data_IF_145741213751
#
_entry.id   IF_145741213751
#
_cell.length_a   1.000
_cell.length_b   1.000
_cell.length_c   1.000
_cell.angle_alpha   90.00
_cell.angle_beta   90.00
_cell.angle_gamma   90.00
#
_symmetry.space_group_name_H-M   'P 1'
#
loop_
_entity.id
_entity.type
_entity.pdbx_description
1 polymer ?
#
# COMPACT_ATOMS: atom_id res chain seq x y z
N UNK A 1 -10.92 -29.58 14.07
CA UNK A 1 -12.19 -30.29 14.09
C UNK A 1 -12.79 -29.10 15.64
N UNK A 2 -11.57 -28.40 15.93
CA UNK A 2 -12.01 -27.78 17.25
C UNK A 2 -13.08 -26.60 16.74
N UNK A 3 -14.09 -26.39 17.04
CA UNK A 3 -15.03 -25.19 16.61
C UNK A 3 -16.38 -25.88 15.42
N UNK A 4 -16.24 -27.32 15.77
CA UNK A 4 -17.39 -27.62 14.99
C UNK A 4 -17.27 -27.12 13.16
N UNK A 5 -16.15 -26.83 13.20
CA UNK A 5 -16.06 -26.72 11.76
C UNK A 5 -15.29 -28.15 10.78
N UNK A 6 -16.38 -28.50 9.77
CA UNK A 6 -15.92 -29.79 8.94
C UNK A 6 -14.76 -28.88 8.14
N UNK A 7 -13.63 -29.32 8.02
CA UNK A 7 -12.42 -29.66 7.24
C UNK A 7 -12.74 -30.40 5.83
N UNK A 8 -12.70 -30.03 4.63
CA UNK A 8 -13.40 -30.63 3.27
C UNK A 8 -11.83 -30.17 3.02
N UNK A 9 -11.11 -31.53 2.22
CA UNK A 9 -10.19 -31.08 1.39
C UNK A 9 -10.67 -31.66 -0.40
N UNK A 10 -10.37 -30.81 -1.03
CA UNK A 10 -10.54 -31.44 -2.58
C UNK A 10 -9.57 -32.55 -2.98
N UNK A 11 -9.94 -33.31 -3.85
CA UNK A 11 -8.84 -34.07 -4.16
C UNK A 11 -7.75 -33.17 -4.86
N UNK A 12 -6.57 -34.23 -4.88
CA UNK A 12 -4.93 -33.07 -4.98
C UNK A 12 -5.28 -32.51 -6.37
N UNK A 13 -5.61 -33.34 -7.32
CA UNK A 13 -5.68 -33.18 -8.67
C UNK A 13 -6.89 -31.70 -9.33
N UNK A 14 -7.65 -31.40 -8.01
CA UNK A 14 -8.02 -30.37 -8.12
C UNK A 14 -7.94 -29.23 -7.57
N UNK A 15 -6.65 -29.13 -6.55
CA UNK A 15 -6.24 -27.93 -5.59
C UNK A 15 -5.35 -27.27 -6.59
N UNK A 16 -4.64 -27.52 -7.98
CA UNK A 16 -3.86 -27.06 -8.74
C UNK A 16 -4.29 -25.92 -9.76
N UNK A 17 -5.17 -26.06 -9.54
CA UNK A 17 -5.74 -24.82 -10.97
C UNK A 17 -6.77 -24.00 -10.45
N UNK A 18 -6.45 -22.93 -10.35
CA UNK A 18 -8.02 -21.92 -10.13
C UNK A 18 -9.23 -22.13 -10.95
N UNK A 19 -8.97 -22.50 -12.14
CA UNK A 19 -9.84 -22.86 -13.33
C UNK A 19 -11.10 -23.36 -12.68
N UNK A 20 -10.93 -24.27 -12.03
CA UNK A 20 -12.49 -25.74 -11.29
C UNK A 20 -12.90 -24.13 -10.36
N UNK A 21 -12.01 -23.29 -9.52
CA UNK A 21 -13.02 -22.26 -8.82
C UNK A 21 -13.66 -21.29 -9.16
N UNK A 22 -13.34 -20.84 -10.43
CA UNK A 22 -13.60 -19.74 -11.37
C UNK A 22 -15.32 -20.76 -11.68
N UNK A 23 -15.06 -21.28 -12.07
CA UNK A 23 -16.14 -21.86 -12.87
C UNK A 23 -17.01 -22.62 -12.42
N UNK A 24 -16.72 -22.86 -10.74
CA UNK A 24 -17.43 -22.63 -9.66
C UNK A 24 -18.40 -21.21 -8.83
N UNK A 25 -17.88 -20.45 -8.89
CA UNK A 25 -18.17 -19.19 -8.70
C UNK A 25 -18.93 -18.42 -9.64
N UNK A 26 -18.69 -18.78 -10.99
CA UNK A 26 -19.54 -18.62 -12.49
C UNK A 26 -20.41 -19.22 -12.31
N UNK A 27 -20.76 -20.56 -12.17
CA UNK A 27 -22.10 -20.66 -11.50
C UNK A 27 -22.98 -20.94 -10.66
N UNK A 28 -22.59 -20.23 -9.19
CA UNK A 28 -22.86 -19.98 -8.77
C UNK A 28 -23.66 -18.53 -8.67
N UNK A 29 -22.97 -17.49 -9.37
CA UNK A 29 -23.47 -16.38 -10.10
C UNK A 29 -24.21 -16.38 -10.90
N UNK A 30 -24.26 -17.41 -12.20
CA UNK A 30 -25.62 -17.75 -12.99
C UNK A 30 -26.71 -17.97 -12.23
N UNK A 31 -26.61 -18.91 -11.43
CA UNK A 31 -27.30 -19.51 -10.78
C UNK A 31 -28.44 -18.36 -9.63
N UNK A 32 -27.83 -17.14 -9.40
CA UNK A 32 -28.54 -16.03 -8.73
C UNK A 32 -29.14 -15.28 -9.46
N UNK A 33 -28.11 -14.89 -10.17
CA UNK A 33 -28.29 -13.88 -11.51
C UNK A 33 -28.40 -13.77 -12.48
N UNK A 34 -29.05 -15.16 -12.94
CA UNK A 34 -29.07 -15.69 -14.58
C UNK A 34 -27.84 -15.40 -15.72
N UNK A 35 -27.81 -15.38 -16.52
CA UNK A 35 -26.39 -15.17 -17.88
C UNK A 35 -26.53 -13.96 -17.71
N UNK A 36 -25.21 -13.23 -18.07
CA UNK A 36 -24.85 -11.71 -18.31
C UNK A 36 -25.21 -12.01 -19.95
N UNK A 37 -25.29 -10.70 -20.33
CA UNK A 37 -25.12 -10.86 -22.09
C UNK A 37 -24.07 -9.54 -21.98
N UNK A 38 -23.72 -10.82 -23.62
CA UNK A 38 -22.10 -10.61 -24.21
C UNK A 38 -21.70 -8.92 -23.89
N UNK A 39 -22.36 -7.96 -24.20
CA UNK A 39 -22.01 -6.14 -23.89
C UNK A 39 -21.74 -6.14 -22.41
N UNK A 40 -22.15 -7.12 -21.68
CA UNK A 40 -21.53 -6.56 -19.90
C UNK A 40 -20.55 -7.17 -19.48
N UNK A 41 -20.05 -8.24 -20.54
CA UNK A 41 -18.49 -9.43 -20.65
C UNK A 41 -17.37 -8.56 -20.18
N UNK A 42 -17.16 -7.16 -20.19
CA UNK A 42 -16.29 -6.11 -20.47
C UNK A 42 -14.77 -6.70 -19.40
N UNK A 43 -13.69 -6.67 -19.66
CA UNK A 43 -12.60 -7.02 -18.84
C UNK A 43 -12.58 -5.31 -18.03
N UNK A 44 -13.05 -5.56 -16.43
CA UNK A 44 -13.46 -4.24 -15.71
C UNK A 44 -11.80 -4.35 -14.63
N UNK A 45 -10.95 -3.03 -15.54
CA UNK A 45 -9.62 -2.92 -14.97
C UNK A 45 -10.02 -2.49 -13.72
N UNK A 46 -9.24 -3.12 -12.49
CA UNK A 46 -9.07 -2.85 -10.99
C UNK A 46 -10.32 -3.43 -10.77
N UNK A 47 -11.18 -4.58 -10.94
CA UNK A 47 -11.92 -4.96 -10.39
C UNK A 47 -11.49 -5.82 -8.91
N UNK A 48 -11.98 -5.05 -7.71
CA UNK A 48 -11.68 -5.39 -6.05
C UNK A 48 -13.08 -6.71 -6.09
N UNK A 49 -12.33 -7.69 -5.45
CA UNK A 49 -13.49 -8.74 -4.81
C UNK A 49 -13.82 -8.65 -3.68
N UNK A 50 -13.81 -7.65 -3.19
CA UNK A 50 -14.53 -7.10 -2.03
C UNK A 50 -15.81 -5.80 -2.37
N UNK A 51 -15.81 -5.36 -3.46
CA UNK A 51 -17.09 -4.77 -4.01
C UNK A 51 -17.92 -6.00 -4.30
N UNK A 52 -18.12 -6.93 -4.70
CA UNK A 52 -18.83 -7.98 -5.17
C UNK A 52 -19.74 -8.48 -3.98
N UNK A 53 -21.18 -7.82 -4.79
CA UNK A 53 -22.21 -8.28 -3.77
C UNK A 53 -22.40 -10.07 -3.90
N UNK A 54 -22.45 -10.51 -2.25
CA UNK A 54 -22.42 -12.24 -2.60
C UNK A 54 -23.97 -12.23 -2.02
N UNK A 55 -24.66 -12.43 -2.67
CA UNK A 55 -25.94 -12.48 -1.76
C UNK A 55 -25.73 -13.89 -1.12
N UNK A 56 -25.55 -15.15 -1.33
CA UNK A 56 -25.48 -16.32 -1.36
C UNK A 56 -24.77 -16.53 0.44
N UNK A 57 -23.48 -15.23 0.81
CA UNK A 57 -23.46 -15.19 2.07
C UNK A 57 -24.72 -14.69 3.01
N UNK A 58 -25.09 -15.69 3.85
CA UNK A 58 -25.71 -14.93 4.75
C UNK A 58 -25.47 -13.84 5.35
N UNK A 59 -26.43 -12.44 5.17
CA UNK A 59 -26.00 -11.65 5.36
C UNK A 59 -26.65 -11.32 6.91
N UNK A 60 -26.93 -12.06 7.85
CA UNK A 60 -27.12 -12.09 9.24
C UNK A 60 -25.55 -11.57 9.93
N UNK A 61 -24.62 -11.45 9.10
CA UNK A 61 -23.50 -10.17 10.08
C UNK A 61 -23.45 -9.09 9.48
N UNK A 62 -24.96 -8.31 9.61
CA UNK A 62 -24.57 -6.96 10.07
C UNK A 62 -23.93 -5.76 8.81
N UNK A 63 -24.48 -5.63 7.73
CA UNK A 63 -24.22 -4.05 7.23
C UNK A 63 -23.77 -3.33 8.64
N UNK A 64 -22.10 -3.63 8.38
CA UNK A 64 -21.32 -2.91 8.73
C UNK A 64 -21.49 -1.11 8.08
N UNK A 65 -22.28 -0.94 8.50
CA UNK A 65 -22.51 0.69 8.26
C UNK A 65 -21.21 1.16 8.29
N UNK A 66 -19.98 1.53 7.05
CA UNK A 66 -19.15 2.49 7.05
C UNK A 66 -19.27 3.28 8.13
N UNK A 67 -18.16 4.00 8.97
CA UNK A 67 -18.70 5.30 9.88
C UNK A 67 -18.51 6.06 8.95
N UNK A 68 -20.00 7.12 9.11
CA UNK A 68 -19.49 8.34 7.81
C UNK A 68 -18.81 9.35 8.08
N UNK A 69 -17.60 9.13 8.72
CA UNK A 69 -16.22 9.72 8.46
C UNK A 69 -15.33 9.32 8.00
N UNK A 70 -15.36 7.80 7.17
CA UNK A 70 -14.33 6.76 6.45
C UNK A 70 -13.96 7.65 5.58
N UNK A 71 -12.50 8.01 5.57
CA UNK A 71 -11.86 8.64 4.03
C UNK A 71 -12.10 7.96 3.36
N UNK A 72 -11.11 6.48 3.06
CA UNK A 72 -10.31 5.52 2.86
C UNK A 72 -10.48 4.31 3.64
N UNK A 73 -10.85 3.31 2.25
CA UNK A 73 -10.74 2.23 2.77
C UNK A 73 -9.75 0.96 2.11
N UNK A 74 -8.66 0.74 3.39
CA UNK A 74 -7.35 0.05 2.51
C UNK A 74 -7.47 -1.29 2.42
N UNK A 75 -6.50 -1.64 1.87
CA UNK A 75 -6.23 -3.27 2.11
C UNK A 75 -5.87 -3.70 3.83
N UNK A 76 -4.97 -3.39 4.19
CA UNK A 76 -4.37 -3.32 5.43
C UNK A 76 -5.40 -2.55 6.83
N UNK A 77 -6.00 -1.26 6.53
CA UNK A 77 -6.14 -0.47 7.43
C UNK A 77 -7.09 0.51 7.02
N UNK A 78 -8.16 1.49 7.83
CA UNK A 78 -8.95 2.23 7.50
C UNK A 78 -8.76 3.29 7.50
N UNK A 79 -8.97 4.21 6.97
CA UNK A 79 -8.40 5.63 7.28
C UNK A 79 -9.90 6.37 7.95
N UNK A 80 -10.00 6.57 9.40
CA UNK A 80 -11.50 7.65 9.36
C UNK A 80 -11.13 9.27 9.94
N UNK A 81 -11.93 9.96 9.55
CA UNK A 81 -11.45 11.72 9.56
C UNK A 81 -11.67 11.46 10.98
N UNK A 82 -10.88 12.18 12.09
CA UNK A 82 -10.70 12.50 13.29
C UNK A 82 -10.18 13.95 13.49
N UNK A 83 -10.76 14.41 14.88
CA UNK A 83 -9.53 15.68 15.46
C UNK A 83 -8.88 15.40 16.72
N UNK A 84 -8.21 16.47 17.22
CA UNK A 84 -7.28 16.32 18.13
C UNK A 84 -6.98 17.72 19.02
N UNK A 85 -7.47 17.78 19.58
CA UNK A 85 -7.17 18.97 20.54
C UNK A 85 -8.12 20.25 19.47
N UNK A 86 -8.70 20.30 18.78
CA UNK A 86 -9.32 21.04 18.13
C UNK A 86 -8.75 21.19 16.21
N UNK A 87 -7.59 20.02 16.22
CA UNK A 87 -6.95 20.34 14.87
C UNK A 87 -7.45 18.63 14.07
N UNK A 88 -7.66 19.43 12.97
CA UNK A 88 -8.22 18.19 11.66
C UNK A 88 -7.33 16.84 12.04
N UNK A 89 -7.65 15.75 12.16
CA UNK A 89 -6.67 14.64 12.26
C UNK A 89 -7.18 13.55 11.86
N UNK A 90 -6.35 12.45 11.34
CA UNK A 90 -6.73 10.88 11.03
C UNK A 90 -6.72 9.87 11.81
N UNK A 91 -7.36 9.06 12.25
CA UNK A 91 -7.27 7.77 12.90
C UNK A 91 -6.79 6.69 11.78
N UNK A 92 -5.63 6.05 11.85
CA UNK A 92 -5.38 4.63 10.80
C UNK A 92 -5.80 3.41 11.68
N UNK A 93 -6.28 3.11 11.52
CA UNK A 93 -6.98 1.49 12.46
C UNK A 93 -6.28 0.34 11.26
N UNK A 94 -6.03 -0.19 11.71
CA UNK A 94 -5.91 -1.69 11.28
C UNK A 94 -6.47 -2.68 11.30
N UNK A 95 -7.88 -3.44 10.44
CA UNK A 95 -8.78 -4.04 10.09
C UNK A 95 -8.02 -5.86 10.54
N UNK A 96 -9.14 -6.40 12.13
CA UNK A 96 -8.86 -7.92 11.68
C UNK A 96 -9.02 -8.57 10.03
N UNK A 97 -7.89 -9.86 10.15
CA UNK A 97 -8.26 -10.58 9.49
C UNK A 97 -8.66 -11.54 8.97
N UNK A 98 -9.77 -11.84 8.98
CA UNK A 98 -11.01 -13.07 9.03
C UNK A 98 -10.07 -14.48 9.08
N UNK A 99 -8.98 -15.04 7.47
CA UNK A 99 -8.47 -15.38 7.34
C UNK A 99 -7.05 -15.89 8.31
N UNK A 100 -6.96 -14.80 8.81
CA UNK A 100 -5.97 -15.34 10.10
C UNK A 100 -6.58 -16.20 11.33
N UNK A 101 -5.48 -16.83 11.74
CA UNK A 101 -6.14 -17.10 13.59
C UNK A 101 -5.83 -15.89 14.74
N UNK A 102 -6.75 -15.39 14.98
CA UNK A 102 -7.14 -14.09 15.80
C UNK A 102 -5.52 -13.52 16.67
N UNK A 103 -5.05 -14.73 17.65
CA UNK A 103 -3.81 -14.78 18.46
C UNK A 103 -2.73 -13.53 17.91
N UNK A 104 -2.42 -14.61 16.28
CA UNK A 104 -1.36 -14.26 15.56
C UNK A 104 -1.41 -12.91 14.47
N UNK A 105 -3.43 -12.84 14.42
CA UNK A 105 -3.49 -11.43 13.44
C UNK A 105 -3.30 -10.33 14.71
N UNK A 106 -3.91 -10.72 15.90
CA UNK A 106 -3.64 -9.57 16.57
C UNK A 106 -2.31 -8.76 16.92
N UNK A 107 -1.18 -9.53 16.80
CA UNK A 107 0.41 -9.60 17.33
C UNK A 107 0.97 -9.27 16.11
N UNK A 108 0.40 -9.51 14.94
CA UNK A 108 0.92 -8.88 13.73
C UNK A 108 0.84 -7.12 13.37
N UNK A 109 -0.68 -7.13 13.89
CA UNK A 109 -1.27 -5.81 13.67
C UNK A 109 -0.72 -4.57 14.78
N UNK A 110 0.18 -5.43 16.01
CA UNK A 110 0.16 -4.71 17.28
C UNK A 110 1.70 -3.84 16.34
N UNK A 111 2.28 -5.41 16.61
CA UNK A 111 3.94 -5.10 15.59
C UNK A 111 3.89 -4.01 14.80
N UNK A 112 3.09 -4.15 13.62
CA UNK A 112 2.93 -3.41 12.26
C UNK A 112 2.67 -1.74 12.92
N UNK A 113 1.68 -1.35 13.75
CA UNK A 113 1.70 -0.51 14.31
C UNK A 113 2.60 0.51 14.80
N UNK A 114 2.81 -0.40 15.57
CA UNK A 114 4.30 0.15 16.75
C UNK A 114 5.75 0.31 15.67
N UNK A 115 5.75 -0.29 14.68
CA UNK A 115 6.85 -0.26 13.36
C UNK A 115 6.25 1.60 12.81
N UNK A 116 5.03 0.94 12.05
CA UNK A 116 4.60 2.06 11.29
C UNK A 116 5.04 3.95 12.49
N UNK A 117 4.93 3.87 13.46
CA UNK A 117 4.82 4.97 14.37
C UNK A 117 6.50 5.17 14.32
N UNK A 118 7.25 4.00 14.88
CA UNK A 118 8.38 4.53 15.00
C UNK A 118 9.20 5.03 13.49
N UNK A 119 8.47 4.25 12.75
CA UNK A 119 9.70 4.73 11.56
C UNK A 119 9.29 6.27 10.87
N UNK A 120 7.69 6.07 11.02
CA UNK A 120 7.19 7.88 10.64
C UNK A 120 8.00 8.90 11.49
N UNK A 121 8.15 8.64 12.98
CA UNK A 121 9.03 9.43 14.06
C UNK A 121 10.45 9.71 13.43
N UNK A 122 11.31 8.42 13.15
CA UNK A 122 12.34 8.63 12.98
C UNK A 122 13.10 9.18 11.44
N UNK A 123 11.77 8.91 10.40
CA UNK A 123 12.12 9.57 9.35
C UNK A 123 11.60 11.08 9.29
N UNK A 124 10.95 11.13 10.19
CA UNK A 124 10.96 13.03 10.54
C UNK A 124 11.97 13.41 11.12
N UNK A 125 12.94 13.17 11.65
CA UNK A 125 13.88 12.98 12.76
C UNK A 125 15.28 14.10 11.40
N UNK A 126 15.30 12.87 10.47
CA UNK A 126 15.81 13.48 9.05
C UNK A 126 15.54 14.86 8.59
N UNK A 127 14.51 15.39 8.73
CA UNK A 127 14.01 16.28 8.06
C UNK A 127 13.18 15.96 7.10
N UNK A 128 12.68 15.04 6.82
CA UNK A 128 11.56 14.40 5.79
C UNK A 128 10.39 14.57 6.55
N UNK A 129 9.41 15.42 5.21
CA UNK A 129 8.32 15.50 6.00
C UNK A 129 7.40 14.43 5.97
N UNK A 130 6.70 13.96 7.58
CA UNK A 130 5.61 13.13 7.63
C UNK A 130 4.56 13.49 8.52
N UNK A 131 3.36 12.97 8.52
CA UNK A 131 2.28 13.48 9.91
C UNK A 131 3.01 13.47 11.05
N UNK A 132 2.58 14.66 11.45
CA UNK A 132 2.71 14.23 13.10
C UNK A 132 1.97 13.46 13.97
N UNK A 133 2.65 12.66 15.07
CA UNK A 133 2.06 11.29 15.28
C UNK A 133 0.94 12.23 16.93
N UNK A 134 0.22 12.42 16.89
CA UNK A 134 -0.72 12.72 18.38
C UNK A 134 -0.79 11.68 19.20
N UNK A 135 -1.50 10.24 18.95
CA UNK A 135 -1.37 9.31 19.66
C UNK A 135 -1.48 7.96 19.29
N UNK A 136 -0.92 6.58 20.18
CA UNK A 136 -0.73 5.17 18.97
C UNK A 136 -1.27 4.64 20.10
N UNK A 137 -2.33 4.25 19.89
CA UNK A 137 -3.30 2.69 20.60
C UNK A 137 -2.79 1.48 20.26
N UNK A 138 -2.13 0.51 21.27
CA UNK A 138 -1.92 -0.51 20.58
C UNK A 138 -2.14 -1.54 20.87
N UNK A 139 -3.35 -0.76 21.78
CA UNK A 139 -4.36 -2.28 21.96
C UNK A 139 -5.18 -2.21 20.88
N UNK A 140 -6.19 -1.01 20.35
CA UNK A 140 -6.74 -1.06 19.13
C UNK A 140 -6.32 -0.98 17.89
N UNK A 141 -5.06 -1.14 18.06
CA UNK A 141 -4.15 -0.87 16.71
C UNK A 141 -4.84 0.23 15.86
N UNK A 142 -4.12 1.02 16.25
CA UNK A 142 -4.51 2.34 15.67
C UNK A 142 -3.17 3.77 15.67
N UNK A 143 -3.26 4.57 14.55
CA UNK A 143 -2.65 5.37 14.86
C UNK A 143 -3.53 6.86 14.85
N UNK A 144 -3.76 7.27 15.51
CA UNK A 144 -3.89 8.89 15.26
C UNK A 144 -3.02 10.13 15.26
N UNK A 145 -2.86 10.70 13.92
CA UNK A 145 -2.32 11.45 13.47
C UNK A 145 -2.61 12.59 12.58
N UNK A 146 -1.87 13.91 11.99
CA UNK A 146 -2.04 14.88 11.52
C UNK A 146 -3.43 14.12 10.31
N UNK A 147 -3.81 15.29 9.89
CA UNK A 147 -4.63 15.26 8.50
C UNK A 147 -3.85 16.04 8.00
N UNK A 148 -3.42 15.81 6.46
CA UNK A 148 -2.67 16.68 6.16
C UNK A 148 -3.86 17.02 4.92
N UNK A 149 -3.77 18.71 4.57
CA UNK A 149 -4.31 19.31 3.62
C UNK A 149 -3.54 19.46 2.36
N UNK A 150 -3.47 19.05 1.40
CA UNK A 150 -2.72 19.51 0.02
C UNK A 150 -3.20 18.53 -1.19
N UNK A 151 -2.24 18.52 -2.48
CA UNK A 151 -2.27 18.09 -3.50
C UNK A 151 -1.87 16.63 -3.16
N UNK A 152 -2.44 15.48 -3.83
CA UNK A 152 -1.77 14.27 -4.08
C UNK A 152 -0.62 14.02 -5.18
N UNK A 153 0.46 13.92 -5.19
CA UNK A 153 1.82 13.92 -5.81
C UNK A 153 0.97 13.38 -7.54
N UNK A 154 0.20 12.55 -7.89
CA UNK A 154 -0.22 12.15 -8.92
C UNK A 154 -0.70 12.83 -9.79
N UNK A 155 -0.93 14.24 -8.86
CA UNK A 155 -2.03 15.69 -9.68
C UNK A 155 -0.93 16.82 -10.39
N UNK A 156 -0.11 16.55 -9.46
CA UNK A 156 1.19 17.61 -9.70
C UNK A 156 2.89 17.27 -10.17
N UNK A 157 2.70 16.34 -10.50
CA UNK A 157 4.09 15.69 -10.63
C UNK A 157 4.95 16.50 -11.60
N UNK A 158 5.90 17.13 -12.00
CA UNK A 158 6.67 17.47 -12.71
C UNK A 158 8.16 17.39 -12.48
N UNK A 159 9.13 17.93 -13.34
CA UNK A 159 10.64 17.36 -13.54
C UNK A 159 11.38 17.97 -11.88
N UNK A 160 10.85 19.30 -11.56
CA UNK A 160 11.70 19.30 -10.20
C UNK A 160 11.20 18.61 -9.22
N UNK A 161 9.66 18.38 -8.90
CA UNK A 161 9.45 17.92 -7.90
C UNK A 161 9.98 16.34 -8.21
N UNK A 162 9.63 15.44 -9.26
CA UNK A 162 10.19 13.92 -9.25
C UNK A 162 11.94 13.90 -8.85
N UNK A 163 12.56 15.29 -9.11
CA UNK A 163 13.92 15.58 -8.53
C UNK A 163 14.12 15.59 -7.06
N UNK A 164 13.34 16.26 -6.60
CA UNK A 164 13.41 16.36 -5.45
C UNK A 164 12.37 15.36 -4.43
N UNK A 165 11.64 13.93 -5.17
CA UNK A 165 11.07 13.12 -4.06
C UNK A 165 12.70 12.09 -4.31
N UNK A 166 13.34 12.20 -5.21
CA UNK A 166 15.29 11.51 -4.78
C UNK A 166 15.32 11.83 -3.76
N UNK A 167 15.37 13.34 -4.03
CA UNK A 167 16.58 14.02 -2.60
C UNK A 167 16.06 13.24 -1.25
N UNK A 168 14.56 13.16 -1.13
CA UNK A 168 14.01 12.87 0.40
C UNK A 168 13.85 11.27 0.56
N UNK A 169 13.81 10.56 -0.85
CA UNK A 169 13.73 8.85 -0.41
C UNK A 169 15.55 8.85 0.02
N UNK A 170 16.46 9.69 -0.85
CA UNK A 170 17.88 9.39 -0.18
C UNK A 170 17.87 9.63 0.94
N UNK A 171 17.55 10.45 1.78
CA UNK A 171 17.41 10.54 3.14
C UNK A 171 16.50 9.75 3.92
N UNK A 172 15.81 8.84 3.37
CA UNK A 172 14.84 8.07 3.89
C UNK A 172 15.83 6.83 4.02
N UNK A 173 16.51 6.44 3.15
CA UNK A 173 17.26 5.29 2.58
C UNK A 173 18.88 5.30 3.42
N UNK A 174 19.27 6.43 3.87
CA UNK A 174 20.31 7.05 4.58
C UNK A 174 20.15 6.73 6.21
N UNK A 175 19.11 6.16 6.39
CA UNK A 175 18.99 6.25 7.89
C UNK A 175 18.40 4.34 8.32
N UNK A 176 19.05 3.51 6.09
CA UNK A 176 18.52 2.19 6.58
C UNK A 176 17.38 1.80 6.73
N UNK A 177 15.98 2.91 6.66
CA UNK A 177 14.97 2.71 5.89
C UNK A 177 13.85 2.23 4.72
N UNK A 178 13.49 1.79 4.48
CA UNK A 178 12.77 1.43 3.55
C UNK A 178 11.10 1.53 3.32
N UNK A 179 11.18 2.02 2.39
CA UNK A 179 9.58 2.90 2.74
C UNK A 179 8.49 1.01 2.30
N UNK A 180 8.37 0.33 1.63
CA UNK A 180 8.09 -0.95 1.41
C UNK A 180 6.72 -0.66 0.64
N UNK A 181 6.04 0.71 0.33
CA UNK A 181 4.95 1.31 -0.84
C UNK A 181 5.50 2.53 -1.35
N UNK A 182 6.09 3.07 -1.75
CA UNK A 182 6.86 4.38 -2.10
C UNK A 182 6.17 4.51 -3.50
N UNK A 183 4.72 4.69 -3.40
CA UNK A 183 3.80 5.05 -4.54
C UNK A 183 3.57 6.64 -4.84
N UNK A 184 3.41 7.12 -5.52
CA UNK A 184 2.58 8.42 -6.00
C UNK A 184 1.64 8.91 -5.13
N UNK A 185 0.53 7.89 -4.85
CA UNK A 185 -0.30 7.82 -3.64
C UNK A 185 -0.16 7.97 -2.11
N UNK A 186 1.04 7.47 -1.94
CA UNK A 186 1.70 8.20 -0.24
C UNK A 186 2.50 9.31 -0.18
N UNK A 187 2.94 9.76 -1.16
CA UNK A 187 2.77 10.97 -1.58
C UNK A 187 1.81 12.22 -1.26
N UNK A 188 2.33 13.43 -0.62
CA UNK A 188 1.42 14.66 -1.30
C UNK A 188 2.33 15.88 -0.80
N UNK A 189 1.75 16.93 -1.97
CA UNK A 189 2.30 18.07 -2.08
C UNK A 189 1.64 19.71 -1.16
N UNK A 190 1.85 20.07 -0.08
CA UNK A 190 1.62 20.68 1.06
C UNK A 190 2.59 21.98 1.01
N UNK A 191 2.17 23.17 0.69
CA UNK A 191 2.93 24.81 0.69
C UNK A 191 4.27 24.35 -0.02
N UNK A 192 4.08 23.33 -1.24
CA UNK A 192 5.63 23.11 -1.90
C UNK A 192 6.19 22.20 -1.62
N UNK A 193 6.21 21.73 -0.26
CA UNK A 193 7.15 20.76 0.33
C UNK A 193 6.19 19.10 0.52
N UNK A 194 6.89 18.41 0.15
CA UNK A 194 6.80 16.89 -0.41
C UNK A 194 6.33 16.27 1.56
N UNK A 195 5.30 15.35 1.22
CA UNK A 195 5.27 14.53 2.36
C UNK A 195 4.95 13.31 1.81
N UNK A 196 5.96 12.59 2.92
CA UNK A 196 5.06 10.96 2.85
C UNK A 196 4.62 10.50 4.00
N UNK A 197 3.55 9.64 3.36
CA UNK A 197 2.65 9.30 4.48
C UNK A 197 2.79 7.69 4.71
N UNK A 198 2.02 6.96 5.30
CA UNK A 198 2.11 5.44 4.93
C UNK A 198 3.41 4.74 5.18
N UNK A 199 3.96 4.50 6.15
CA UNK A 199 4.99 3.54 6.27
C UNK A 199 4.61 2.02 7.03
N UNK A 200 3.61 2.04 6.46
CA UNK A 200 2.55 0.27 6.70
C UNK A 200 3.44 -0.83 6.74
N UNK A 201 3.96 -0.71 5.36
CA UNK A 201 5.04 -1.94 4.61
C UNK A 201 6.14 -1.67 4.95
N UNK A 202 6.65 -0.40 6.07
CA UNK A 202 7.90 0.01 6.20
C UNK A 202 8.90 -1.28 6.94
N UNK A 203 10.50 -1.36 6.64
CA UNK A 203 11.10 -1.92 7.55
C UNK A 203 12.31 -1.33 7.74
N UNK A 204 13.53 -1.24 8.45
CA UNK A 204 14.80 -1.24 8.25
C UNK A 204 15.37 -2.16 7.61
N UNK A 205 16.65 -1.89 6.80
CA UNK A 205 17.07 -2.73 5.80
C UNK A 205 18.29 -1.53 5.13
N UNK A 206 20.07 -2.57 4.90
CA UNK A 206 20.75 -1.81 4.93
C UNK A 206 21.20 -2.54 3.42
N UNK A 207 20.34 -3.36 3.02
CA UNK A 207 20.80 -4.41 1.74
C UNK A 207 20.19 -2.90 0.49
N UNK A 208 21.42 -3.33 -0.17
CA UNK A 208 20.92 -1.93 -1.36
C UNK A 208 20.66 -2.71 -2.21
N UNK A 209 19.62 -3.79 -1.94
CA UNK A 209 18.34 -4.30 -3.15
C UNK A 209 17.29 -4.19 -2.85
N UNK A 210 17.03 -4.11 -1.29
CA UNK A 210 15.83 -3.23 -0.72
C UNK A 210 15.65 -1.95 -1.03
N UNK A 211 16.45 -1.20 -0.97
CA UNK A 211 16.63 0.12 -1.54
C UNK A 211 16.48 0.24 -2.92
N UNK A 212 17.16 -0.26 -3.51
CA UNK A 212 16.25 -0.54 -4.98
C UNK A 212 14.95 -1.13 -5.46
N UNK A 213 14.26 -1.81 -5.38
CA UNK A 213 13.14 -2.82 -4.84
C UNK A 213 12.25 -1.16 -4.53
N UNK A 214 12.56 -0.38 -3.54
CA UNK A 214 11.60 0.15 -3.35
C UNK A 214 11.43 1.69 -4.56
N UNK A 215 12.72 1.87 -4.90
CA UNK A 215 13.10 2.94 -5.96
C UNK A 215 12.08 2.20 -7.39
N UNK A 216 12.02 1.10 -7.56
CA UNK A 216 11.26 0.04 -8.93
C UNK A 216 9.65 0.54 -8.50
N UNK A 217 9.57 0.39 -7.14
CA UNK A 217 8.34 0.32 -6.93
C UNK A 217 7.36 1.49 -7.19
N UNK A 218 8.58 2.84 -6.65
CA UNK A 218 7.98 3.95 -7.37
C UNK A 218 7.98 4.29 -8.92
N UNK A 219 9.13 3.74 -9.73
CA UNK A 219 8.99 4.02 -10.93
C UNK A 219 7.74 2.91 -11.67
N UNK A 220 7.12 2.15 -11.10
CA UNK A 220 5.65 1.55 -11.63
C UNK A 220 4.45 2.55 -11.13
N UNK A 221 4.85 3.28 -10.34
CA UNK A 221 3.56 3.88 -9.79
C UNK A 221 3.73 5.17 -10.84
N UNK A 222 4.75 5.71 -10.92
CA UNK A 222 4.93 6.82 -12.29
C UNK A 222 4.50 6.35 -13.89
N UNK A 223 4.63 5.45 -13.68
CA UNK A 223 4.19 4.28 -15.35
C UNK A 223 2.53 4.85 -15.20
N UNK A 224 1.81 4.30 -14.02
CA UNK A 224 0.67 4.42 -14.06
C UNK A 224 0.08 5.73 -14.35
N UNK A 225 0.43 6.61 -13.94
CA UNK A 225 0.22 8.05 -14.21
C UNK A 225 0.16 8.78 -15.68
N UNK A 226 1.06 8.22 -16.47
CA UNK A 226 1.44 8.71 -17.53
C UNK A 226 2.61 8.00 -18.43
N UNK A 227 2.68 6.65 -19.12
CA UNK A 227 3.45 5.75 -19.38
C UNK A 227 4.31 6.53 -20.14
N UNK A 228 4.42 8.09 -21.14
CA UNK A 228 5.64 8.81 -21.80
C UNK A 228 6.26 9.52 -21.29
N UNK A 229 5.65 9.98 -19.85
CA UNK A 229 6.55 10.86 -19.02
C UNK A 229 7.42 10.34 -18.27
N UNK A 230 6.58 9.04 -18.04
CA UNK A 230 7.29 8.27 -16.48
C UNK A 230 8.79 8.16 -16.33
N UNK A 231 8.91 7.48 -17.56
CA UNK A 231 10.73 7.33 -17.91
C UNK A 231 11.52 8.95 -17.47
N UNK A 232 11.41 9.64 -17.58
CA UNK A 232 12.07 11.48 -18.08
C UNK A 232 11.51 11.39 -16.09
N UNK A 233 10.71 10.91 -15.43
CA UNK A 233 10.57 11.85 -14.38
C UNK A 233 11.39 10.75 -13.75
N UNK A 234 11.30 9.41 -13.64
CA UNK A 234 12.15 8.06 -12.67
C UNK A 234 14.21 9.00 -13.16
N UNK A 235 13.95 9.08 -13.90
CA UNK A 235 15.41 9.76 -14.36
C UNK A 235 15.85 11.05 -13.65
N UNK A 236 15.12 12.11 -13.50
CA UNK A 236 15.24 12.97 -12.61
C UNK A 236 14.97 12.69 -11.25
N UNK A 237 14.30 11.60 -10.64
CA UNK A 237 14.23 10.80 -9.23
C UNK A 237 15.74 10.00 -9.33
N UNK A 238 16.07 9.44 -10.24
CA UNK A 238 17.49 9.08 -9.55
C UNK A 238 18.60 10.15 -9.54
N UNK A 239 18.41 10.95 -10.33
CA UNK A 239 19.34 12.04 -10.02
C UNK A 239 19.32 12.72 -9.09
N UNK A 240 18.60 13.06 -8.69
CA UNK A 240 18.17 13.71 -6.95
C UNK A 240 18.75 12.50 -6.10
N UNK A 241 18.42 11.66 -5.91
CA UNK A 241 18.91 10.27 -5.21
C UNK A 241 20.09 10.11 -5.51
N UNK A 242 21.19 10.41 -6.20
CA UNK A 242 22.27 10.65 -6.75
C UNK A 242 23.10 10.64 -5.90
N UNK A 243 22.64 12.05 -6.05
CA UNK A 243 23.15 13.89 -5.52
C UNK A 243 23.32 13.60 -4.45
N UNK A 244 22.19 13.59 -3.55
CA UNK A 244 21.82 12.99 -2.13
C UNK A 244 22.29 12.00 -1.21
N UNK A 245 22.36 10.88 -1.96
CA UNK A 245 22.89 9.55 -1.10
C UNK A 245 24.47 9.11 -1.28
N UNK A 246 25.11 10.14 -1.87
CA UNK A 246 26.35 9.99 -1.76
C UNK A 246 27.22 8.78 -2.43
N UNK A 247 28.31 8.47 -1.53
CA UNK A 247 29.47 7.50 -2.28
C UNK A 247 28.77 5.77 -2.80
N UNK A 248 27.83 6.03 -2.12
CA UNK A 248 27.19 4.21 -2.55
C UNK A 248 26.15 4.45 -4.15
N UNK A 249 26.17 5.22 -4.58
CA UNK A 249 24.69 5.12 -5.42
C UNK A 249 25.06 4.62 -6.28
N UNK A 250 26.35 4.50 -6.99
CA UNK A 250 26.47 3.31 -7.58
C UNK A 250 25.97 2.12 -7.63
N UNK A 251 25.89 1.61 -6.46
CA UNK A 251 25.89 -0.08 -6.20
C UNK A 251 24.27 -0.19 -6.18
N UNK A 252 23.62 0.75 -6.05
CA UNK A 252 21.80 0.83 -6.00
C UNK A 252 21.78 1.15 -7.27
N UNK A 253 21.77 2.12 -7.88
CA UNK A 253 21.70 1.84 -9.84
C UNK A 253 21.86 0.76 -10.28
N UNK A 254 23.23 0.12 -10.32
CA UNK A 254 23.74 -1.19 -10.98
C UNK A 254 22.29 -2.28 -10.13
N UNK A 255 22.26 -2.09 -9.04
CA UNK A 255 21.11 -3.09 -8.34
C UNK A 255 19.76 -3.05 -8.92
N UNK A 256 19.49 -1.77 -9.42
CA UNK A 256 18.06 -1.65 -10.05
C UNK A 256 18.18 -1.87 -11.58
N UNK A 257 19.40 -2.00 -12.55
CA UNK A 257 19.69 -2.70 -13.57
C UNK A 257 19.37 -4.03 -13.47
N UNK A 258 20.24 -4.51 -12.64
CA UNK A 258 20.37 -6.12 -12.54
C UNK A 258 18.93 -6.56 -11.88
N UNK A 259 18.01 -6.08 -10.95
CA UNK A 259 16.44 -7.14 -11.42
C UNK A 259 15.66 -6.24 -12.05
N UNK A 260 16.02 -5.19 -12.87
CA UNK A 260 15.17 -5.02 -14.21
C UNK A 260 15.34 -5.89 -15.06
N UNK A 261 16.49 -6.46 -15.68
CA UNK A 261 17.32 -7.37 -16.42
C UNK A 261 16.47 -8.97 -16.14
N UNK A 262 16.53 -9.37 -14.61
CA UNK A 262 15.80 -10.42 -14.32
C UNK A 262 14.38 -10.23 -14.51
N UNK A 263 13.36 -9.38 -14.45
CA UNK A 263 12.14 -9.29 -14.61
C UNK A 263 11.83 -9.87 -16.09
N UNK A 264 13.05 -9.46 -17.04
CA UNK A 264 12.74 -9.62 -18.72
C UNK A 264 12.79 -11.02 -19.28
N UNK A 265 13.08 -12.06 -18.38
CA UNK A 265 13.50 -13.66 -18.50
C UNK A 265 11.89 -13.83 -18.27
N UNK A 266 10.93 -13.67 -17.87
CA UNK A 266 10.50 -14.72 -16.97
C UNK A 266 8.37 -14.12 -18.05
N UNK A 267 8.72 -13.48 -19.19
CA UNK A 267 8.04 -14.16 -20.06
C UNK A 267 7.97 -15.15 -20.95
#
# INVERSE_FOLDING_TARGET
EEHGAKFCMPEMKLGGDNGVMIAWLGLIMHNQFGPLDIKDTGIIQRFRTDEVEAPWVNNNDSHLKLPDNLIAKGAESDIIKSSYLGKNAVLKSRIPKAYRIAEIDSKIRKSRTKLEAKLLSDVKKSGVITPVLYDIDLENKSILMESIEGKMLKEVIDDNLAYKIGVEIAKIHSLDIIHGDITTSNMMLRGGKLVFLDFGLGRHSDLFEDKAVDLLVLKKSLQSIDGTTASKYFDNVLEGYAESYGKNKDKIIEKIKEIESRGRYTH
#
